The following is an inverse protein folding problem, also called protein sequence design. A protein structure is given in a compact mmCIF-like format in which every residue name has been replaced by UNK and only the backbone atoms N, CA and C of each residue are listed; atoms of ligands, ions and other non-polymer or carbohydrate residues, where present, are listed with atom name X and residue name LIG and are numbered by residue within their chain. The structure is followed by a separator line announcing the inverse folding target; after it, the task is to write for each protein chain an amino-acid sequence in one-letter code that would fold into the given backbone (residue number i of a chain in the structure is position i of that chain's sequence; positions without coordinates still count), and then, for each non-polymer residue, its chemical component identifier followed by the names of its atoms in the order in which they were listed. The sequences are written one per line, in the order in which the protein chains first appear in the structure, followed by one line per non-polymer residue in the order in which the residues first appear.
data_IF_790674983246
#
_entry.id   IF_790674983246
#
_cell.length_a   1.000
_cell.length_b   1.000
_cell.length_c   1.000
_cell.angle_alpha   90.00
_cell.angle_beta   90.00
_cell.angle_gamma   90.00
#
_symmetry.space_group_name_H-M   'P 1'
#
loop_
_entity.id
_entity.type
_entity.pdbx_description
1 polymer ?
#
# COMPACT_ATOMS: atom_id res chain seq x y z
N UNK A 1 -21.54 -8.73 -52.68
CA UNK A 1 -21.59 -8.39 -54.20
C UNK A 1 -21.24 -9.72 -54.68
N UNK A 2 -22.52 -10.05 -55.37
CA UNK A 2 -22.98 -10.41 -56.13
C UNK A 2 -22.17 -12.57 -56.68
N UNK A 3 -22.77 -13.55 -56.84
CA UNK A 3 -22.19 -15.19 -57.24
C UNK A 3 -22.21 -14.79 -58.14
N UNK A 4 -21.32 -15.50 -59.22
CA UNK A 4 -21.57 -16.23 -59.94
C UNK A 4 -21.01 -15.55 -62.01
N UNK A 5 -19.91 -16.42 -62.13
CA UNK A 5 -20.30 -17.72 -63.24
C UNK A 5 -19.27 -17.86 -64.03
N UNK A 6 -19.47 -19.21 -64.13
CA UNK A 6 -18.60 -20.00 -65.34
C UNK A 6 -18.12 -19.93 -66.72
N UNK A 7 -17.31 -20.13 -67.25
CA UNK A 7 -17.18 -20.51 -68.18
C UNK A 7 -16.40 -21.66 -68.96
N UNK A 8 -17.16 -22.96 -69.64
CA UNK A 8 -15.92 -23.91 -70.21
C UNK A 8 -15.94 -23.99 -71.57
N UNK A 9 -15.18 -24.69 -72.67
CA UNK A 9 -15.31 -24.48 -73.61
C UNK A 9 -14.77 -25.63 -73.67
N UNK A 10 -14.93 -27.24 -74.51
CA UNK A 10 -15.26 -27.58 -75.73
C UNK A 10 -14.27 -28.48 -76.56
N UNK A 11 -14.27 -29.60 -76.68
CA UNK A 11 -14.67 -30.83 -77.37
C UNK A 11 -13.76 -31.22 -78.29
N UNK A 12 -13.35 -32.00 -78.83
CA UNK A 12 -13.52 -32.94 -80.08
C UNK A 12 -13.31 -34.38 -79.56
N UNK A 13 -14.17 -35.11 -79.93
CA UNK A 13 -14.48 -36.46 -80.14
C UNK A 13 -13.80 -36.21 -81.95
N UNK A 14 -13.07 -38.06 -81.45
CA UNK A 14 -13.11 -38.78 -82.93
C UNK A 14 -13.35 -40.10 -82.68
N UNK A 15 -14.67 -40.82 -83.11
CA UNK A 15 -14.56 -42.13 -82.61
C UNK A 15 -14.01 -42.82 -84.21
N UNK A 16 -13.41 -44.02 -83.91
CA UNK A 16 -14.13 -45.67 -84.71
C UNK A 16 -13.55 -46.50 -84.21
N UNK A 17 -15.09 -47.41 -84.04
CA UNK A 17 -14.35 -49.06 -84.09
C UNK A 17 -14.18 -49.93 -85.01
N UNK A 18 -13.26 -50.77 -84.46
CA UNK A 18 -12.86 -52.10 -85.72
C UNK A 18 -12.10 -53.20 -84.63
N UNK A 19 -12.94 -54.39 -85.27
CA UNK A 19 -13.27 -55.98 -84.76
C UNK A 19 -11.62 -56.64 -85.01
N UNK A 20 -11.51 -57.77 -84.19
CA UNK A 20 -10.84 -58.53 -84.06
C UNK A 20 -9.90 -59.23 -85.46
N UNK A 21 -9.26 -60.36 -85.32
CA UNK A 21 -8.36 -61.00 -84.33
C UNK A 21 -6.88 -60.89 -84.72
N UNK A 22 -6.40 -61.38 -84.46
CA UNK A 22 -4.90 -62.55 -84.54
C UNK A 22 -4.69 -62.46 -85.86
N UNK A 23 -3.30 -63.24 -85.97
CA UNK A 23 -2.08 -63.43 -85.43
C UNK A 23 -0.77 -63.60 -86.43
N UNK A 24 0.39 -63.50 -85.69
CA UNK A 24 1.94 -64.64 -86.45
C UNK A 24 2.51 -63.83 -87.77
N UNK A 25 3.49 -63.50 -87.41
CA UNK A 25 4.66 -64.23 -88.73
C UNK A 25 6.21 -64.26 -87.32
N UNK A 26 6.67 -65.26 -87.11
CA UNK A 26 7.12 -66.79 -88.18
C UNK A 26 8.76 -66.61 -88.31
N UNK A 27 9.66 -67.17 -88.29
CA UNK A 27 10.34 -67.93 -88.35
C UNK A 27 11.31 -68.44 -87.37
N UNK A 28 10.72 -70.59 -86.75
CA UNK A 28 10.97 -71.74 -87.50
C UNK A 28 12.51 -71.55 -87.16
N UNK A 29 13.02 -72.46 -85.88
CA UNK A 29 13.47 -73.53 -85.82
C UNK A 29 13.72 -74.62 -84.66
N UNK A 30 13.20 -75.72 -84.05
CA UNK A 30 13.76 -76.78 -83.47
C UNK A 30 12.75 -77.26 -82.74
N UNK A 31 12.39 -78.73 -83.62
CA UNK A 31 10.95 -79.49 -82.56
C UNK A 31 12.77 -80.45 -82.45
N UNK A 32 12.66 -81.38 -80.77
CA UNK A 32 11.44 -81.73 -80.10
C UNK A 32 12.45 -82.07 -78.49
N UNK A 33 11.88 -81.74 -77.49
CA UNK A 33 12.32 -82.20 -76.09
C UNK A 33 11.72 -82.10 -75.05
N UNK A 34 10.83 -83.06 -74.29
CA UNK A 34 10.58 -83.11 -73.25
C UNK A 34 9.33 -82.14 -72.43
N UNK A 35 8.60 -82.47 -72.18
CA UNK A 35 7.51 -82.48 -70.64
C UNK A 35 8.82 -81.42 -69.82
N UNK A 36 7.40 -80.48 -68.92
CA UNK A 36 7.57 -79.80 -67.70
C UNK A 36 7.02 -78.85 -67.50
N UNK A 37 5.66 -78.84 -66.87
CA UNK A 37 4.57 -77.49 -66.30
C UNK A 37 5.62 -76.87 -65.71
N UNK A 38 5.56 -75.29 -66.31
CA UNK A 38 5.77 -74.24 -65.27
C UNK A 38 5.40 -73.93 -64.57
N UNK A 39 6.03 -74.60 -63.41
CA UNK A 39 6.00 -74.33 -61.79
C UNK A 39 6.43 -72.60 -61.91
N UNK A 40 5.95 -71.66 -61.58
CA UNK A 40 6.07 -70.29 -61.16
C UNK A 40 6.45 -70.68 -59.62
N UNK A 41 7.44 -71.06 -59.39
CA UNK A 41 8.24 -71.67 -58.17
C UNK A 41 9.58 -70.71 -57.64
N UNK A 42 9.54 -69.91 -57.33
CA UNK A 42 10.54 -69.25 -56.92
C UNK A 42 11.09 -70.01 -55.20
N UNK A 43 11.72 -71.10 -55.60
CA UNK A 43 12.33 -71.82 -54.66
C UNK A 43 13.37 -71.20 -54.12
N UNK A 44 14.21 -71.57 -53.00
CA UNK A 44 15.58 -70.82 -52.61
C UNK A 44 15.56 -69.57 -51.73
N UNK A 45 16.49 -69.93 -49.99
CA UNK A 45 16.94 -68.72 -49.09
C UNK A 45 16.66 -67.65 -49.29
N UNK A 46 16.49 -66.59 -50.50
CA UNK A 46 16.04 -65.14 -50.35
C UNK A 46 14.47 -65.20 -49.78
N UNK A 47 13.75 -65.86 -50.16
CA UNK A 47 12.48 -66.24 -49.53
C UNK A 47 12.65 -65.79 -47.87
N UNK A 48 13.28 -66.78 -47.39
CA UNK A 48 13.27 -67.00 -45.55
C UNK A 48 13.85 -65.52 -45.15
N UNK A 49 14.91 -65.24 -46.24
CA UNK A 49 15.86 -64.25 -45.62
C UNK A 49 14.41 -63.13 -45.32
N UNK A 50 13.94 -62.66 -46.85
CA UNK A 50 12.99 -61.77 -46.92
C UNK A 50 11.68 -61.86 -45.53
N UNK A 51 11.54 -63.20 -45.52
CA UNK A 51 10.57 -63.32 -44.01
C UNK A 51 11.01 -62.94 -43.17
N UNK A 52 12.34 -63.47 -43.19
CA UNK A 52 12.88 -63.19 -41.08
C UNK A 52 12.85 -61.70 -41.34
N UNK A 53 13.75 -61.15 -42.69
CA UNK A 53 13.50 -59.81 -42.54
C UNK A 53 12.33 -58.50 -42.08
N UNK A 54 11.20 -59.51 -42.43
CA UNK A 54 9.95 -58.49 -42.10
C UNK A 54 9.65 -59.11 -40.79
N UNK A 55 9.64 -60.42 -40.73
CA UNK A 55 9.84 -60.67 -38.93
C UNK A 55 10.37 -59.55 -37.94
N UNK A 56 11.37 -59.67 -38.34
CA UNK A 56 12.46 -58.71 -37.78
C UNK A 56 11.86 -57.10 -38.18
N UNK A 57 11.48 -56.40 -38.84
CA UNK A 57 10.77 -55.38 -38.90
C UNK A 57 9.07 -55.07 -38.17
N UNK A 58 8.89 -56.48 -38.08
CA UNK A 58 7.42 -56.45 -37.15
C UNK A 58 7.98 -56.83 -35.83
N UNK A 59 8.66 -57.45 -35.49
CA UNK A 59 9.17 -57.60 -33.86
C UNK A 59 9.69 -55.81 -33.38
N UNK A 60 10.78 -55.21 -34.25
CA UNK A 60 11.19 -53.53 -34.17
C UNK A 60 10.09 -52.86 -34.02
N UNK A 61 8.90 -52.92 -34.85
CA UNK A 61 7.49 -52.54 -34.68
C UNK A 61 7.01 -52.44 -33.65
N UNK A 62 6.71 -53.84 -33.29
CA UNK A 62 5.69 -53.65 -31.78
C UNK A 62 6.60 -53.59 -30.87
N UNK A 63 8.09 -53.82 -30.63
CA UNK A 63 9.28 -53.16 -29.74
C UNK A 63 9.18 -51.73 -29.41
N UNK A 64 9.67 -51.02 -30.43
CA UNK A 64 9.07 -49.59 -30.97
C UNK A 64 7.61 -48.91 -30.13
N UNK A 65 7.18 -50.08 -30.66
CA UNK A 65 5.43 -49.79 -30.09
C UNK A 65 4.91 -49.61 -28.44
N UNK A 66 5.55 -50.76 -27.97
CA UNK A 66 5.84 -51.21 -26.34
C UNK A 66 6.43 -49.78 -26.08
N UNK A 67 7.70 -49.52 -26.43
CA UNK A 67 8.06 -48.60 -25.98
C UNK A 67 7.75 -47.21 -25.66
N UNK A 68 6.94 -46.67 -27.05
CA UNK A 68 6.00 -45.81 -27.13
C UNK A 68 4.66 -45.46 -26.08
N UNK A 69 4.01 -46.77 -25.92
CA UNK A 69 3.03 -46.66 -24.55
C UNK A 69 3.56 -46.83 -23.27
N UNK A 70 4.81 -47.16 -23.32
CA UNK A 70 5.73 -47.47 -21.88
C UNK A 70 5.97 -46.17 -21.52
N UNK A 71 6.52 -45.13 -22.33
CA UNK A 71 6.98 -43.97 -22.62
C UNK A 71 5.91 -42.90 -21.76
N UNK A 72 4.84 -43.26 -22.58
CA UNK A 72 3.74 -42.47 -22.56
C UNK A 72 2.94 -42.22 -20.88
N UNK A 73 3.23 -43.67 -20.54
CA UNK A 73 2.47 -43.91 -19.40
C UNK A 73 3.45 -43.45 -17.98
N UNK A 74 4.86 -43.80 -18.26
CA UNK A 74 6.01 -43.53 -17.29
C UNK A 74 5.68 -42.27 -16.83
N UNK A 75 5.52 -41.07 -18.10
CA UNK A 75 5.89 -39.78 -18.33
C UNK A 75 4.19 -39.11 -17.56
N UNK A 76 3.39 -40.09 -17.22
CA UNK A 76 1.97 -39.90 -16.85
C UNK A 76 0.99 -38.54 -18.29
N UNK A 77 1.56 -39.24 -19.53
CA UNK A 77 0.47 -38.62 -20.22
C UNK A 77 -1.01 -39.30 -20.21
N UNK A 78 -1.79 -38.28 -19.88
CA UNK A 78 -3.37 -38.80 -20.32
C UNK A 78 -3.38 -38.07 -20.97
N UNK A 79 -4.49 -38.47 -22.17
CA UNK A 79 -5.48 -38.13 -22.90
C UNK A 79 -6.30 -36.54 -22.32
N UNK A 80 -6.33 -35.93 -21.01
CA UNK A 80 -6.50 -35.06 -19.99
C UNK A 80 -5.36 -33.92 -19.83
N UNK A 81 -3.74 -34.55 -20.29
CA UNK A 81 -3.19 -33.87 -19.57
C UNK A 81 -1.52 -34.39 -19.66
N UNK A 82 -0.80 -33.65 -18.96
CA UNK A 82 0.71 -33.79 -18.40
C UNK A 82 1.12 -33.78 -17.28
N UNK A 83 1.48 -35.27 -16.38
CA UNK A 83 1.40 -34.76 -15.36
C UNK A 83 0.59 -34.50 -14.57
N UNK A 84 0.76 -33.45 -13.77
CA UNK A 84 0.04 -32.29 -12.82
C UNK A 84 -0.88 -31.43 -13.68
N UNK A 85 -0.29 -30.84 -14.65
CA UNK A 85 -1.19 -30.08 -16.15
C UNK A 85 -1.95 -30.75 -16.72
N UNK A 86 -3.14 -29.98 -16.45
CA UNK A 86 -4.50 -30.86 -17.49
C UNK A 86 -4.91 -29.83 -18.94
N UNK A 87 -4.80 -30.22 -19.87
CA UNK A 87 -5.73 -29.52 -20.82
C UNK A 87 -6.67 -29.53 -20.71
N UNK A 88 -7.87 -28.11 -20.63
CA UNK A 88 -9.23 -28.25 -20.88
C UNK A 88 -9.32 -27.12 -21.66
N UNK A 89 -10.81 -26.93 -22.05
CA UNK A 89 -11.52 -25.72 -23.32
C UNK A 89 -11.31 -24.67 -22.94
N UNK A 90 -10.93 -24.42 -21.46
CA UNK A 90 -10.80 -23.08 -21.26
C UNK A 90 -9.31 -22.70 -20.31
N UNK A 91 -8.84 -23.72 -20.66
CA UNK A 91 -6.83 -23.21 -20.53
C UNK A 91 -6.13 -24.42 -20.02
N UNK A 92 -4.98 -24.45 -19.15
CA UNK A 92 -4.01 -25.22 -18.52
C UNK A 92 -4.64 -24.40 -16.86
N UNK A 93 -5.04 -25.97 -16.77
CA UNK A 93 -5.09 -25.77 -15.39
C UNK A 93 -3.86 -26.94 -14.35
N UNK A 94 -3.45 -26.36 -13.49
CA UNK A 94 -2.19 -26.97 -12.91
C UNK A 94 -2.85 -27.29 -11.36
N UNK A 95 -2.87 -28.99 -11.53
CA UNK A 95 -3.34 -29.85 -10.56
C UNK A 95 -2.25 -30.24 -9.02
N UNK A 96 -1.61 -29.36 -8.13
CA UNK A 96 -0.76 -30.07 -7.38
C UNK A 96 0.64 -29.30 -7.47
N UNK A 97 1.46 -29.75 -6.85
CA UNK A 97 3.03 -28.94 -7.07
C UNK A 97 3.45 -29.15 -8.67
N UNK A 98 3.97 -28.03 -9.38
CA UNK A 98 4.98 -27.78 -10.21
C UNK A 98 5.53 -26.55 -10.60
N UNK A 99 6.75 -27.09 -10.76
CA UNK A 99 8.05 -26.17 -11.20
C UNK A 99 8.36 -25.51 -12.33
N UNK A 100 8.36 -24.67 -12.52
CA UNK A 100 8.72 -23.86 -13.96
C UNK A 100 10.10 -23.48 -13.79
N UNK A 101 11.14 -23.91 -14.62
CA UNK A 101 12.23 -23.93 -15.04
C UNK A 101 12.74 -22.33 -15.89
N UNK A 102 11.29 -21.85 -16.34
CA UNK A 102 11.23 -20.42 -17.09
C UNK A 102 10.42 -19.93 -16.95
N UNK A 103 10.40 -18.17 -17.00
CA UNK A 103 9.29 -17.60 -16.83
C UNK A 103 7.95 -17.89 -17.70
N UNK A 104 6.85 -18.27 -16.75
CA UNK A 104 5.49 -17.95 -17.12
C UNK A 104 4.80 -16.91 -17.63
N UNK A 105 4.57 -17.34 -19.26
CA UNK A 105 3.73 -15.96 -19.41
C UNK A 105 1.91 -16.29 -19.99
N UNK A 106 1.63 -16.05 -18.84
CA UNK A 106 -0.21 -15.96 -18.95
C UNK A 106 -0.58 -14.44 -19.44
N UNK A 107 -1.82 -14.76 -20.06
CA UNK A 107 -2.62 -14.09 -19.92
C UNK A 107 -3.56 -13.71 -18.68
N UNK A 108 -3.91 -14.49 -18.23
CA UNK A 108 -4.88 -14.53 -16.73
C UNK A 108 -4.40 -15.43 -16.02
N UNK A 109 -4.31 -15.17 -14.29
CA UNK A 109 -3.82 -16.48 -12.96
C UNK A 109 -4.97 -16.09 -12.67
N UNK A 110 -5.95 -17.18 -12.25
CA UNK A 110 -6.50 -17.42 -11.38
C UNK A 110 -6.51 -18.20 -10.28
N UNK A 111 -6.66 -17.88 -8.79
CA UNK A 111 -6.78 -19.24 -8.29
C UNK A 111 -8.28 -19.89 -7.71
N UNK A 112 -8.44 -21.25 -7.87
CA UNK A 112 -9.43 -21.81 -7.42
C UNK A 112 -10.86 -21.35 -6.95
N UNK A 113 -12.19 -21.21 -7.10
CA UNK A 113 -13.23 -20.29 -6.78
C UNK A 113 -13.10 -20.62 -5.25
N UNK A 114 -13.42 -19.63 -4.61
CA UNK A 114 -13.29 -19.25 -2.94
C UNK A 114 -11.92 -19.33 -2.49
N UNK A 115 -10.73 -19.53 -3.07
CA UNK A 115 -9.03 -19.49 -2.18
C UNK A 115 -9.12 -18.33 -2.86
N UNK A 116 -7.89 -17.43 -1.96
CA UNK A 116 -6.76 -16.87 -2.15
C UNK A 116 -5.90 -17.54 -3.30
N UNK A 117 -5.33 -16.47 -4.25
CA UNK A 117 -3.59 -16.45 -4.59
C UNK A 117 -2.63 -16.07 -4.11
N UNK A 118 -2.23 -16.95 -3.53
CA UNK A 118 -1.36 -16.83 -3.03
C UNK A 118 0.36 -16.94 -3.33
N UNK A 119 1.22 -15.77 -3.83
CA UNK A 119 2.15 -15.68 -4.14
C UNK A 119 3.03 -15.50 -2.56
N UNK A 120 4.21 -16.78 -2.57
CA UNK A 120 5.09 -16.62 -1.56
C UNK A 120 6.58 -16.61 -2.00
N UNK A 121 7.73 -15.82 -2.09
CA UNK A 121 9.11 -15.77 -2.44
C UNK A 121 10.18 -15.24 -1.09
N UNK A 122 10.73 -16.02 -1.38
CA UNK A 122 11.81 -15.40 0.02
C UNK A 122 12.90 -14.28 -0.77
N UNK A 123 12.76 -13.84 -1.79
CA UNK A 123 12.95 -12.77 -2.38
C UNK A 123 11.79 -11.30 -2.65
N UNK A 124 12.06 -10.13 -2.81
CA UNK A 124 10.86 -9.22 -3.25
C UNK A 124 9.75 -9.92 -4.30
N UNK A 125 8.82 -9.70 -4.14
CA UNK A 125 7.94 -9.90 -5.45
C UNK A 125 7.31 -8.55 -5.73
N UNK A 126 7.71 -8.65 -7.36
CA UNK A 126 7.19 -7.84 -8.04
C UNK A 126 6.12 -7.70 -8.84
N UNK A 127 5.09 -7.05 -9.02
CA UNK A 127 3.77 -7.07 -9.99
C UNK A 127 3.68 -5.93 -10.59
N UNK A 128 3.86 -5.95 -12.08
CA UNK A 128 3.79 -5.20 -12.92
C UNK A 128 2.66 -4.92 -14.15
N UNK A 129 1.74 -3.78 -14.06
CA UNK A 129 1.21 -3.48 -14.87
C UNK A 129 1.54 -3.00 -16.30
N UNK A 130 0.63 -3.20 -17.37
CA UNK A 130 1.38 -2.66 -18.42
C UNK A 130 -0.24 -2.30 -19.52
N UNK A 131 0.41 -1.40 -20.24
CA UNK A 131 -0.89 -1.39 -21.19
C UNK A 131 -0.20 -1.69 -22.30
N UNK A 132 -1.72 -2.05 -23.32
CA UNK A 132 -1.76 -2.79 -24.57
C UNK A 132 -0.23 -2.40 -25.46
N UNK A 133 0.63 -1.43 -25.21
CA UNK A 133 1.72 -0.99 -25.98
C UNK A 133 2.94 -2.16 -25.27
N UNK A 134 3.12 -2.74 -24.30
CA UNK A 134 3.79 -2.99 -23.02
C UNK A 134 4.27 -1.83 -22.21
N UNK A 135 4.31 -0.83 -22.28
CA UNK A 135 4.60 0.36 -21.28
C UNK A 135 4.04 0.20 -19.84
N UNK A 136 4.60 0.20 -19.21
CA UNK A 136 4.64 0.20 -17.56
C UNK A 136 3.92 1.47 -16.99
N UNK A 137 2.30 0.89 -16.73
CA UNK A 137 1.47 1.63 -15.92
C UNK A 137 1.58 1.72 -14.87
N UNK A 138 1.52 0.63 -13.93
CA UNK A 138 1.83 0.53 -12.36
C UNK A 138 2.97 -0.69 -12.02
N UNK A 139 3.11 -0.30 -11.29
CA UNK A 139 4.42 -1.14 -9.86
C UNK A 139 4.06 -1.18 -8.69
N UNK A 140 4.00 -2.60 -8.00
CA UNK A 140 3.53 -2.63 -6.51
C UNK A 140 4.77 -3.97 -6.28
N UNK A 141 5.81 -3.17 -5.40
CA UNK A 141 7.16 -4.59 -4.97
C UNK A 141 6.68 -4.49 -3.78
N UNK A 142 6.23 -6.16 -3.41
CA UNK A 142 6.51 -6.37 -1.65
C UNK A 142 7.89 -7.15 -1.40
N UNK A 143 8.64 -6.16 -0.48
CA UNK A 143 10.20 -6.55 0.01
C UNK A 143 9.88 -6.99 1.47
N UNK A 144 10.88 -7.34 2.39
CA UNK A 144 10.95 -7.51 3.58
C UNK A 144 11.12 -6.41 4.35
N UNK A 145 10.60 -5.45 4.46
CA UNK A 145 10.81 -4.30 5.26
C UNK A 145 9.42 -3.03 4.64
N UNK A 146 9.20 -3.17 2.93
CA UNK A 146 8.35 -2.07 2.84
C UNK A 146 7.76 -2.59 1.77
N UNK A 147 6.48 -2.09 1.76
CA UNK A 147 5.64 -2.22 0.38
C UNK A 147 5.90 -0.83 -0.77
N UNK A 148 6.04 -1.17 -1.63
CA UNK A 148 6.22 0.39 -2.67
C UNK A 148 4.99 0.01 -3.76
N UNK A 149 4.28 1.05 -4.03
CA UNK A 149 3.23 1.36 -4.78
C UNK A 149 3.97 2.10 -5.49
N UNK A 150 4.26 2.11 -7.29
CA UNK A 150 4.23 3.17 -7.94
C UNK A 150 3.11 2.95 -8.97
N UNK A 151 1.87 3.86 -9.06
CA UNK A 151 0.76 4.25 -9.56
C UNK A 151 0.55 5.29 -9.30
N UNK A 152 -0.71 5.79 -10.32
CA UNK A 152 -1.21 7.27 -10.18
C UNK A 152 -2.28 7.33 -9.05
N UNK A 153 -3.10 6.18 -8.31
CA UNK A 153 -3.80 6.33 -7.66
C UNK A 153 -3.90 4.89 -6.78
N UNK A 154 -3.12 5.22 -5.40
CA UNK A 154 -3.29 3.95 -4.39
C UNK A 154 -4.57 3.78 -3.52
N UNK A 155 -5.22 3.00 -3.94
CA UNK A 155 -6.23 2.23 -2.75
C UNK A 155 -6.08 0.89 -1.84
N UNK A 156 -6.44 1.60 -0.68
CA UNK A 156 -7.21 0.55 0.27
C UNK A 156 -8.92 0.49 0.55
N UNK A 157 -9.15 -0.45 0.38
CA UNK A 157 -10.63 -0.52 0.87
C UNK A 157 -11.12 -1.48 1.97
N UNK A 158 -12.09 -1.21 2.68
CA UNK A 158 -12.65 -2.15 3.39
C UNK A 158 -12.62 -3.53 2.65
N UNK A 159 -12.98 -5.22 3.49
CA UNK A 159 -13.07 -6.35 3.14
C UNK A 159 -14.47 -6.45 2.47
N UNK A 160 -15.76 -5.43 2.67
CA UNK A 160 -16.94 -5.28 1.57
C UNK A 160 -16.68 -5.00 0.27
N UNK A 161 -15.69 -3.89 0.29
CA UNK A 161 -15.30 -2.60 -1.04
C UNK A 161 -15.77 -1.55 -1.06
N UNK A 162 -16.89 -1.30 -0.32
CA UNK A 162 -17.87 0.13 -0.17
C UNK A 162 -16.89 1.54 -0.19
N UNK A 163 -15.92 1.10 1.51
CA UNK A 163 -15.51 2.02 2.21
C UNK A 163 -13.87 2.02 1.58
N UNK A 164 -13.33 3.26 1.07
CA UNK A 164 -12.07 3.42 1.05
C UNK A 164 -11.73 3.75 2.48
N UNK A 165 -10.72 3.06 3.09
CA UNK A 165 -9.57 3.43 4.20
C UNK A 165 -8.54 4.16 3.60
N UNK A 166 -7.84 3.84 2.59
CA UNK A 166 -6.52 4.93 2.96
C UNK A 166 -6.59 4.64 1.57
N UNK A 167 -6.54 6.74 0.40
CA UNK A 167 -6.26 6.67 -0.77
C UNK A 167 -4.65 7.66 -0.61
N UNK A 168 -3.99 7.58 -1.44
CA UNK A 168 -3.18 8.51 -2.28
C UNK A 168 -3.27 8.38 -3.71
N UNK A 169 -3.09 9.48 -4.16
CA UNK A 169 -2.63 10.35 -5.52
C UNK A 169 -1.59 11.29 -5.72
N UNK A 170 -1.27 11.61 -6.96
CA UNK A 170 -1.06 13.08 -7.25
C UNK A 170 -1.05 14.31 -6.19
N UNK A 171 -2.54 14.52 -5.81
CA UNK A 171 -2.72 15.82 -5.27
C UNK A 171 -3.55 15.65 -3.72
N UNK A 172 -3.48 14.65 -3.54
CA UNK A 172 -4.18 14.26 -1.91
C UNK A 172 -3.66 12.98 -1.64
N UNK A 173 -3.42 13.00 0.22
CA UNK A 173 -3.88 11.28 0.85
C UNK A 173 -5.41 11.36 1.40
N UNK A 174 -5.60 10.89 1.35
CA UNK A 174 -6.74 10.45 2.22
C UNK A 174 -7.02 9.53 2.96
N UNK A 175 -7.45 9.82 4.10
CA UNK A 175 -7.47 8.42 5.35
C UNK A 175 -8.95 8.49 6.04
N UNK A 176 -9.72 7.22 5.13
CA UNK A 176 -11.11 7.37 5.76
C UNK A 176 -11.48 6.75 6.77
N UNK A 177 -10.68 6.47 7.66
CA UNK A 177 -10.45 5.51 8.93
C UNK A 177 -11.35 6.91 10.06
N UNK A 178 -12.06 6.08 10.76
CA UNK A 178 -12.75 6.72 11.95
C UNK A 178 -11.56 7.38 13.00
N UNK A 179 -10.65 6.21 13.12
CA UNK A 179 -9.24 6.83 13.88
C UNK A 179 -7.61 6.88 13.75
N UNK A 180 -7.45 7.88 13.19
CA UNK A 180 -5.94 7.71 13.21
C UNK A 180 -4.87 7.48 14.42
N UNK A 181 -4.13 6.54 14.49
CA UNK A 181 -3.44 6.39 15.72
C UNK A 181 -2.14 6.95 14.98
N UNK A 182 -1.25 7.38 15.59
CA UNK A 182 -0.13 8.01 15.45
C UNK A 182 0.87 6.83 16.35
N UNK A 183 1.59 5.89 16.00
CA UNK A 183 2.77 5.35 16.99
C UNK A 183 3.85 5.92 17.15
N UNK A 184 4.37 6.19 16.59
CA UNK A 184 5.80 6.90 16.29
C UNK A 184 6.60 7.42 17.67
N UNK A 185 7.60 7.57 18.04
CA UNK A 185 8.04 8.08 19.08
C UNK A 185 8.28 9.10 19.31
N UNK A 186 8.36 9.79 17.50
CA UNK A 186 8.65 11.97 17.74
C UNK A 186 7.42 12.02 17.03
N UNK A 187 6.57 11.41 17.55
CA UNK A 187 5.12 11.77 16.80
C UNK A 187 4.77 11.84 15.33
N UNK A 188 4.01 13.31 15.05
CA UNK A 188 3.51 13.33 14.02
C UNK A 188 4.28 15.04 13.16
N UNK A 189 4.78 15.06 12.39
CA UNK A 189 5.19 16.56 11.95
C UNK A 189 4.42 16.98 10.61
N UNK A 190 3.65 17.38 10.97
CA UNK A 190 2.51 18.18 10.04
C UNK A 190 2.86 19.51 9.48
N UNK A 191 4.12 19.57 8.25
CA UNK A 191 4.46 20.49 7.22
C UNK A 191 3.53 21.92 6.82
N UNK A 192 2.18 21.62 7.39
CA UNK A 192 1.04 22.59 7.26
C UNK A 192 -0.09 22.64 8.48
N UNK A 193 -0.59 23.21 7.73
CA UNK A 193 -2.48 23.20 8.85
C UNK A 193 -2.96 21.76 8.88
N UNK A 194 -3.10 21.75 10.40
CA UNK A 194 -4.23 20.62 10.78
C UNK A 194 -5.33 21.15 10.92
N UNK A 195 -6.81 20.77 9.92
CA UNK A 195 -7.76 21.91 10.40
C UNK A 195 -8.53 20.40 11.51
N UNK A 196 -9.29 20.70 12.76
CA UNK A 196 -9.83 19.58 13.91
C UNK A 196 -11.27 20.44 14.16
N UNK A 197 -12.19 20.03 14.21
CA UNK A 197 -13.81 20.58 14.46
C UNK A 197 -13.30 20.44 16.44
N UNK A 198 -12.60 19.42 16.85
CA UNK A 198 -12.38 19.45 18.09
C UNK A 198 -11.13 18.66 18.72
N UNK A 199 -10.44 19.05 19.72
CA UNK A 199 -9.27 18.63 20.31
C UNK A 199 -9.57 18.04 21.96
N UNK A 200 -9.05 16.95 22.23
CA UNK A 200 -9.60 16.29 23.24
C UNK A 200 -8.35 15.46 24.05
N UNK A 201 -8.23 15.41 25.51
CA UNK A 201 -7.43 14.27 26.01
C UNK A 201 -8.10 13.36 26.15
N UNK A 202 -7.08 11.95 26.24
CA UNK A 202 -7.65 10.84 27.03
C UNK A 202 -8.73 10.74 28.56
N UNK A 203 -9.61 10.54 28.33
CA UNK A 203 -10.17 9.85 30.23
C UNK A 203 -9.23 10.20 31.11
N UNK A 204 -9.70 11.09 32.09
CA UNK A 204 -8.91 10.85 33.47
C UNK A 204 -7.35 11.93 32.85
N UNK A 205 -6.96 12.69 31.95
CA UNK A 205 -6.01 13.35 31.67
C UNK A 205 -6.27 14.70 31.22
N UNK A 206 -5.48 15.43 31.73
CA UNK A 206 -5.07 17.31 31.01
C UNK A 206 -5.06 17.22 29.88
N UNK A 207 -5.78 18.32 29.23
CA UNK A 207 -5.32 18.62 27.80
C UNK A 207 -3.93 19.28 27.83
N UNK A 208 -2.90 18.97 27.36
CA UNK A 208 -1.53 19.77 27.62
C UNK A 208 -1.26 20.25 26.38
N UNK A 209 -1.33 21.70 26.08
CA UNK A 209 -1.29 22.24 24.68
C UNK A 209 0.28 23.06 25.51
N UNK A 210 1.63 22.51 24.95
CA UNK A 210 2.65 22.79 25.42
C UNK A 210 3.93 22.91 24.13
N UNK A 211 4.68 24.12 23.96
CA UNK A 211 6.46 24.65 23.39
C UNK A 211 7.12 24.25 23.69
N UNK A 212 7.78 23.46 24.35
CA UNK A 212 9.11 23.38 25.53
C UNK A 212 10.07 23.90 24.71
N UNK A 213 10.65 24.41 23.47
CA UNK A 213 11.48 25.07 23.24
C UNK A 213 11.34 26.31 22.18
N UNK A 214 10.04 26.97 22.23
CA UNK A 214 9.59 27.89 21.49
C UNK A 214 8.70 28.73 22.01
N UNK A 215 7.49 28.83 21.03
CA UNK A 215 6.55 29.69 21.29
C UNK A 215 5.15 29.09 21.29
N UNK A 216 3.79 28.50 21.91
CA UNK A 216 2.88 28.64 21.75
C UNK A 216 1.86 29.66 21.76
N UNK A 217 1.48 29.75 20.73
CA UNK A 217 0.66 31.19 20.19
C UNK A 217 -0.86 30.36 20.21
N UNK A 218 -1.83 31.12 20.66
CA UNK A 218 -3.26 30.66 20.48
C UNK A 218 -4.14 32.03 19.84
N UNK A 219 -4.20 32.04 18.63
CA UNK A 219 -4.78 33.14 18.05
C UNK A 219 -6.40 33.00 17.61
N UNK A 220 -7.32 33.42 17.35
CA UNK A 220 -8.89 32.94 17.03
C UNK A 220 -9.72 34.74 16.17
N UNK A 221 -10.19 34.53 15.32
CA UNK A 221 -10.52 36.19 14.45
C UNK A 221 -11.54 36.55 15.69
N UNK A 222 -12.42 35.60 16.31
CA UNK A 222 -13.57 36.09 17.41
C UNK A 222 -13.01 36.03 18.91
N UNK A 223 -12.04 35.85 18.82
CA UNK A 223 -10.94 35.71 19.86
C UNK A 223 -11.43 34.38 21.06
N UNK A 224 -10.66 34.12 21.87
CA UNK A 224 -10.04 32.97 22.92
C UNK A 224 -10.88 33.18 23.88
N UNK A 225 -11.87 32.02 24.27
CA UNK A 225 -12.13 31.78 25.86
C UNK A 225 -11.62 30.81 26.17
N UNK A 226 -11.19 30.94 27.21
CA UNK A 226 -10.76 29.67 28.26
C UNK A 226 -11.15 29.70 29.27
N UNK A 227 -12.11 28.68 29.26
CA UNK A 227 -12.70 28.46 30.80
C UNK A 227 -12.98 26.88 31.24
N UNK A 228 -12.38 27.28 32.55
CA UNK A 228 -12.03 26.04 33.32
C UNK A 228 -13.95 25.64 34.86
N UNK A 229 -14.80 25.01 33.89
CA UNK A 229 -16.02 24.68 33.93
C UNK A 229 -16.01 24.03 35.43
N UNK A 230 -14.79 23.29 35.69
CA UNK A 230 -14.90 22.32 36.80
C UNK A 230 -13.20 22.22 37.01
N UNK A 231 -12.71 22.73 38.26
CA UNK A 231 -11.12 22.73 37.98
C UNK A 231 -10.74 23.61 38.96
N UNK A 232 -9.40 24.14 38.46
CA UNK A 232 -8.95 24.97 38.71
C UNK A 232 -7.79 25.44 37.14
N UNK A 233 -7.84 27.29 36.94
CA UNK A 233 -7.26 27.64 35.76
C UNK A 233 -5.52 28.03 36.29
N UNK A 234 -4.93 27.65 36.04
CA UNK A 234 -3.58 28.03 36.34
C UNK A 234 -2.60 28.28 35.34
N UNK A 235 -1.86 29.25 35.49
CA UNK A 235 -1.14 29.76 34.28
C UNK A 235 0.29 30.24 35.16
N UNK A 236 1.26 29.90 34.51
CA UNK A 236 2.53 29.62 35.15
C UNK A 236 3.82 30.02 34.09
N UNK A 237 4.31 31.29 34.99
CA UNK A 237 5.12 31.86 34.15
C UNK A 237 6.98 31.71 34.64
N UNK A 238 8.10 31.26 33.73
CA UNK A 238 9.00 31.15 34.21
C UNK A 238 10.05 32.32 34.52
N UNK A 239 9.56 33.73 33.43
CA UNK A 239 9.61 34.72 33.71
C UNK A 239 8.70 35.80 33.54
N UNK A 240 8.42 36.57 32.43
CA UNK A 240 7.11 37.47 32.74
C UNK A 240 6.07 36.96 32.10
N UNK A 241 4.69 37.51 32.97
CA UNK A 241 3.14 37.04 32.61
C UNK A 241 2.86 38.45 31.46
N UNK A 242 2.53 38.99 30.76
CA UNK A 242 2.35 40.07 30.14
C UNK A 242 0.70 39.98 30.16
N UNK A 243 0.07 40.69 30.78
CA UNK A 243 -1.78 40.94 30.64
C UNK A 243 -1.73 42.59 29.94
N UNK A 244 -2.29 42.59 28.29
CA UNK A 244 -2.37 43.38 27.93
C UNK A 244 -3.77 43.81 27.15
N UNK A 245 -4.22 44.40 27.27
CA UNK A 245 -5.62 44.90 26.12
C UNK A 245 -4.99 46.15 25.32
N UNK A 246 -5.68 46.22 24.39
CA UNK A 246 -5.46 47.20 23.12
C UNK A 246 -6.31 48.18 22.78
N UNK A 247 -7.87 48.18 23.85
CA UNK A 247 -9.04 49.00 23.50
C UNK A 247 -9.83 49.18 24.64
N UNK A 248 -9.57 47.72 25.53
CA UNK A 248 -10.61 47.27 26.16
C UNK A 248 -10.11 47.14 27.91
N UNK A 249 -11.02 46.82 28.74
CA UNK A 249 -9.93 46.67 30.16
C UNK A 249 -9.72 45.22 30.58
N UNK A 250 -8.31 45.45 31.77
CA UNK A 250 -8.70 44.02 32.17
C UNK A 250 -9.30 44.12 33.36
N UNK A 251 -10.39 43.04 33.46
CA UNK A 251 -11.38 43.12 34.69
C UNK A 251 -11.23 41.56 35.19
N UNK A 252 -10.50 41.71 36.92
CA UNK A 252 -10.42 41.16 37.63
C UNK A 252 -11.36 40.71 38.31
N UNK A 253 -12.33 39.89 38.79
CA UNK A 253 -13.27 39.53 39.26
C UNK A 253 -13.77 38.28 40.09
N UNK A 254 -13.19 38.74 41.43
CA UNK A 254 -12.65 37.47 42.75
C UNK A 254 -12.69 37.95 43.88
N UNK A 255 -13.56 37.05 44.85
CA UNK A 255 -14.10 37.07 46.34
C UNK A 255 -12.47 37.65 46.79
N UNK A 256 -11.38 36.85 46.51
CA UNK A 256 -9.88 37.45 46.65
C UNK A 256 -8.99 37.66 45.83
N UNK A 257 -8.29 38.46 45.49
CA UNK A 257 -6.90 39.03 44.71
C UNK A 257 -5.61 38.82 45.20
N UNK A 258 -4.86 38.11 45.23
CA UNK A 258 -3.62 37.74 45.72
C UNK A 258 -2.30 38.35 45.23
N UNK A 259 -1.61 39.31 45.14
CA UNK A 259 -0.69 39.84 44.70
C UNK A 259 0.98 39.64 45.39
N UNK A 260 1.24 38.90 45.28
CA UNK A 260 2.51 38.02 46.60
C UNK A 260 3.76 39.21 45.97
N UNK A 261 4.93 39.20 47.21
CA UNK A 261 6.23 39.86 47.01
C UNK A 261 5.55 41.61 46.83
N UNK A 262 4.49 42.32 47.13
CA UNK A 262 5.02 43.40 47.10
C UNK A 262 5.56 44.17 47.97
N UNK A 263 6.94 44.99 47.81
CA UNK A 263 7.79 45.31 48.72
C UNK A 263 7.04 46.80 49.76
N UNK A 264 7.46 46.38 50.86
CA UNK A 264 7.08 47.36 52.04
C UNK A 264 7.50 48.88 51.36
N UNK A 265 7.16 49.73 51.33
CA UNK A 265 7.69 51.53 51.48
C UNK A 265 8.28 51.49 52.45
N UNK A 266 9.39 52.20 52.34
CA UNK A 266 10.25 52.57 53.61
C UNK A 266 9.24 53.90 54.18
N UNK A 267 8.05 53.42 54.97
CA UNK A 267 8.17 53.98 56.46
C UNK A 267 9.26 53.55 57.16
N UNK A 268 9.61 54.31 57.51
CA UNK A 268 10.98 54.50 58.79
C UNK A 268 10.23 53.46 59.61
N UNK A 269 11.35 52.32 59.52
CA UNK A 269 10.90 51.54 60.29
C UNK A 269 10.74 52.38 61.86
N UNK A 270 9.71 51.52 62.84
CA UNK A 270 9.79 52.45 63.80
C UNK A 270 10.91 52.34 64.63
N UNK A 271 11.35 51.06 64.79
CA UNK A 271 12.98 50.43 65.03
C UNK A 271 14.14 51.75 64.77
N UNK A 272 14.05 52.40 64.15
CA UNK A 272 14.95 53.33 63.37
C UNK A 272 14.75 54.57 64.50
N UNK A 273 15.35 54.64 65.72
CA UNK A 273 14.93 55.58 66.30
C UNK A 273 14.47 55.49 67.83
N UNK A 274 13.24 54.32 68.26
CA UNK A 274 12.46 54.37 69.56
C UNK A 274 13.67 53.46 70.57
N UNK A 275 12.87 54.40 71.58
CA UNK A 275 13.88 54.16 72.47
C UNK A 275 13.40 52.39 73.13
N UNK A 276 14.28 51.91 73.74
CA UNK A 276 14.48 50.37 73.66
C UNK A 276 13.04 50.03 74.99
N UNK A 277 11.96 49.16 74.49
CA UNK A 277 10.71 48.56 75.38
C UNK A 277 9.42 48.83 74.54
N UNK A 278 9.71 49.66 73.68
CA UNK A 278 8.55 49.88 73.14
C UNK A 278 8.11 48.32 72.22
N UNK A 279 6.69 48.04 72.36
CA UNK A 279 6.25 47.05 71.71
C UNK A 279 5.28 47.19 70.82
N UNK A 280 5.66 47.11 69.85
CA UNK A 280 5.17 47.69 68.37
C UNK A 280 3.65 46.91 68.30
N UNK A 281 2.55 46.88 68.22
CA UNK A 281 1.87 45.65 67.12
C UNK A 281 2.10 46.03 65.89
N UNK A 282 1.85 44.56 65.36
CA UNK A 282 2.25 44.14 64.38
C UNK A 282 1.28 44.06 63.50
N UNK A 283 1.20 45.40 62.61
CA UNK A 283 0.32 46.09 61.48
C UNK A 283 -0.33 44.72 60.67
N UNK A 284 -1.78 44.75 60.52
CA UNK A 284 -2.42 43.77 59.87
C UNK A 284 -2.81 44.16 59.05
N UNK A 285 -3.27 45.48 58.60
CA UNK A 285 -3.31 46.09 57.58
C UNK A 285 -2.36 47.19 56.70
N UNK A 286 -2.59 47.21 55.36
CA UNK A 286 -1.67 48.37 54.68
C UNK A 286 -2.10 48.62 53.44
N UNK A 287 -2.31 50.27 53.50
CA UNK A 287 -2.43 50.35 52.11
C UNK A 287 -1.55 50.28 50.82
N UNK A 288 -2.44 50.26 49.73
CA UNK A 288 -1.09 49.78 48.54
C UNK A 288 -1.30 51.16 47.82
N UNK A 289 -0.09 51.38 47.23
CA UNK A 289 0.99 52.53 46.95
C UNK A 289 1.00 52.22 45.45
N UNK A 290 0.48 52.81 44.32
CA UNK A 290 1.06 53.01 42.73
C UNK A 290 1.73 54.15 42.61
N UNK A 291 2.88 53.88 42.07
CA UNK A 291 3.79 54.69 41.46
C UNK A 291 3.32 55.41 40.69
N UNK A 292 4.03 56.69 39.86
CA UNK A 292 3.80 56.77 38.40
C UNK A 292 4.59 55.81 37.14
N UNK A 293 5.51 55.16 37.87
CA UNK A 293 6.27 54.46 36.93
C UNK A 293 5.63 52.76 36.84
N UNK A 294 4.02 53.14 37.53
CA UNK A 294 3.38 51.51 37.54
C UNK A 294 3.89 50.44 38.76
N UNK A 295 4.90 50.43 39.34
CA UNK A 295 5.79 49.93 40.37
C UNK A 295 4.40 49.73 42.02
N UNK A 296 4.43 48.86 42.54
CA UNK A 296 3.46 48.49 43.23
C UNK A 296 4.39 48.52 44.61
N UNK A 297 3.88 49.26 45.77
CA UNK A 297 4.63 48.68 47.02
C UNK A 297 3.49 49.62 48.44
N UNK A 298 3.39 48.33 49.22
CA UNK A 298 2.82 48.38 50.35
C UNK A 298 3.13 49.60 51.67
N UNK A 299 2.38 50.39 52.13
CA UNK A 299 2.83 51.63 53.24
C UNK A 299 1.41 51.38 54.67
N UNK A 300 2.20 51.41 55.71
CA UNK A 300 1.64 51.30 56.80
C UNK A 300 0.47 52.27 56.83
N UNK A 301 -0.83 51.35 57.38
CA UNK A 301 -2.24 52.11 57.07
C UNK A 301 -2.24 53.12 58.68
N UNK A 302 -2.07 54.07 58.51
CA UNK A 302 -2.73 55.04 59.81
C UNK A 302 -4.09 55.78 59.15
N UNK A 303 -3.98 56.99 59.92
CA UNK A 303 -5.75 57.52 60.00
C UNK A 303 -5.44 58.94 59.17
N UNK A 304 -4.37 58.67 58.00
CA UNK A 304 -4.69 59.83 56.41
C UNK A 304 -3.38 58.64 55.69
N UNK A 305 -3.45 59.22 54.47
CA UNK A 305 -2.57 58.22 53.06
C UNK A 305 -0.98 58.22 54.14
N UNK A 306 -0.17 57.18 53.84
CA UNK A 306 0.71 57.23 53.88
C UNK A 306 1.79 56.91 52.98
N UNK A 307 1.38 56.98 51.81
CA UNK A 307 1.82 57.16 50.18
C UNK A 307 2.74 58.06 50.35
N UNK A 308 4.11 57.71 49.53
CA UNK A 308 4.79 58.91 49.49
C UNK A 308 5.60 58.83 48.56
N UNK A 309 5.47 59.68 47.48
CA UNK A 309 5.96 59.76 46.03
C UNK A 309 7.56 59.80 46.07
N UNK A 310 8.18 60.13 47.27
CA UNK A 310 9.54 60.31 47.67
C UNK A 310 10.25 58.92 47.91
N UNK A 311 9.41 57.78 48.10
CA UNK A 311 9.64 56.44 48.42
C UNK A 311 10.79 55.80 47.41
N UNK A 312 12.12 55.00 48.11
CA UNK A 312 12.95 54.71 47.39
C UNK A 312 12.52 53.66 46.27
N UNK A 313 11.44 53.32 45.95
CA UNK A 313 10.88 52.27 45.39
C UNK A 313 10.04 53.08 43.91
N UNK A 314 9.40 54.42 44.18
CA UNK A 314 9.12 55.27 43.62
C UNK A 314 10.14 55.98 42.54
N UNK A 315 11.66 55.78 43.02
CA UNK A 315 12.43 56.49 41.96
C UNK A 315 12.72 56.08 41.13
N UNK A 316 13.05 56.27 39.72
CA UNK A 316 13.42 55.89 38.22
C UNK A 316 14.43 54.89 38.76
N UNK A 317 15.22 54.32 37.97
CA UNK A 317 16.03 53.71 37.87
C UNK A 317 16.64 53.67 36.34
#
# INVERSE_FOLDING_TARGET
MSEQSSTSSMTQEQYILAAQPNPLHQRVASVCGAQVYPAVGIYGWRKRCLYFFILLLLVTMIVNLALTIWILKVMNFTPDGMGNLRVTKEGVRLEGVSEFLLPLYVKEIQSRRDSPLILQSDRNVTVNARNDQGQLTGQLTVGSEMVEAQCQRFEVRSADGETVLFSADEEEVSIGTEKLRVTGNEGVVFSHSVETSHVRAEPFQDLKLESPTRTLTLEAPRGVEVNAGVGDFTASCRKDLLLQSSEGEIFLDANTIRLGNIPLGSAVDPLEGAPPGTTYTKQTVYELCACANGKLYLSPAEKGSTCQTTSNFCLWS
#
